data_IF_298998517562
#
_entry.id   IF_298998517562
#
_cell.length_a   1.000
_cell.length_b   1.000
_cell.length_c   1.000
_cell.angle_alpha   90.00
_cell.angle_beta   90.00
_cell.angle_gamma   90.00
#
_symmetry.space_group_name_H-M   'P 1'
#
loop_
_entity.id
_entity.type
_entity.pdbx_description
1 polymer ?
#
# COMPACT_ATOMS: atom_id res chain seq x y z
N UNK A 1 -20.37 14.18 19.08
CA UNK A 1 -19.83 14.16 17.58
C UNK A 1 -19.54 12.53 17.30
N UNK A 2 -20.19 11.84 16.32
CA UNK A 2 -19.81 10.70 16.67
C UNK A 2 -18.77 10.57 15.21
N UNK A 3 -17.71 9.04 15.46
CA UNK A 3 -16.72 9.19 14.33
C UNK A 3 -17.13 7.88 13.71
N UNK A 4 -16.83 8.11 12.22
CA UNK A 4 -17.27 6.97 11.41
C UNK A 4 -16.37 6.26 10.14
N UNK A 5 -15.66 4.60 10.32
CA UNK A 5 -14.76 4.37 9.55
C UNK A 5 -15.58 3.55 8.35
N UNK A 6 -15.79 3.53 7.16
CA UNK A 6 -17.01 3.39 6.55
C UNK A 6 -16.12 2.55 5.82
N UNK A 7 -16.73 1.16 5.70
CA UNK A 7 -16.03 -0.04 5.65
C UNK A 7 -16.90 -0.86 4.67
N UNK A 8 -16.46 -1.45 4.17
CA UNK A 8 -16.93 -3.26 3.49
C UNK A 8 -16.64 -4.38 3.73
N UNK A 9 -17.74 -4.93 4.23
CA UNK A 9 -17.51 -6.35 4.97
C UNK A 9 -16.52 -7.22 3.89
N UNK A 10 -15.74 -7.43 4.29
CA UNK A 10 -15.17 -8.01 2.61
C UNK A 10 -14.81 -9.85 4.24
N UNK A 11 -14.42 -11.21 3.22
CA UNK A 11 -14.11 -11.99 4.10
C UNK A 11 -12.40 -11.39 3.63
N UNK A 12 -11.25 -12.22 5.02
CA UNK A 12 -10.10 -11.79 4.98
C UNK A 12 -9.53 -12.65 4.05
N UNK A 13 -9.13 -11.63 2.78
CA UNK A 13 -7.73 -12.24 1.98
C UNK A 13 -6.27 -11.95 2.12
N UNK A 14 -5.57 -13.04 2.30
CA UNK A 14 -4.20 -12.66 2.70
C UNK A 14 -3.46 -12.59 0.94
N UNK A 15 -3.43 -10.95 1.05
CA UNK A 15 -2.58 -10.18 0.20
C UNK A 15 -2.86 -8.92 0.67
N UNK A 16 -1.70 -8.13 0.34
CA UNK A 16 -0.74 -7.02 0.70
C UNK A 16 -1.84 -5.75 0.46
N UNK A 17 -2.66 -6.03 -0.35
CA UNK A 17 -3.73 -4.62 -0.77
C UNK A 17 -5.05 -4.84 0.53
N UNK A 18 -5.39 -6.09 0.56
CA UNK A 18 -6.04 -6.47 1.98
C UNK A 18 -5.87 -5.90 3.50
N UNK A 19 -4.22 -6.12 3.78
CA UNK A 19 -3.74 -6.20 4.46
C UNK A 19 -3.56 -4.58 4.95
N UNK A 20 -3.34 -3.75 3.93
CA UNK A 20 -3.29 -2.23 4.02
C UNK A 20 -4.47 -1.62 4.24
N UNK A 21 -5.55 -1.74 3.90
CA UNK A 21 -7.17 -1.70 3.69
C UNK A 21 -7.28 -1.94 5.49
N UNK A 22 -7.51 -3.67 6.06
CA UNK A 22 -7.79 -3.50 7.08
C UNK A 22 -7.07 -3.20 8.59
N UNK A 23 -5.66 -2.75 8.05
CA UNK A 23 -5.05 -2.10 9.13
C UNK A 23 -5.10 -0.44 9.83
N UNK A 24 -5.48 -0.01 8.42
CA UNK A 24 -6.01 1.13 8.11
C UNK A 24 -7.30 1.45 8.84
N UNK A 25 -8.32 0.36 8.78
CA UNK A 25 -9.23 0.55 9.47
C UNK A 25 -8.81 0.04 10.98
N UNK A 26 -8.45 -0.46 11.66
CA UNK A 26 -8.38 -0.95 13.01
C UNK A 26 -7.21 0.25 13.33
N UNK A 27 -6.67 0.90 12.65
CA UNK A 27 -6.03 2.36 13.20
C UNK A 27 -7.09 3.60 13.66
N UNK A 28 -7.85 3.05 12.37
CA UNK A 28 -9.10 4.23 12.78
C UNK A 28 -10.10 3.82 13.92
N UNK A 29 -10.09 2.76 14.25
CA UNK A 29 -10.95 2.31 15.35
C UNK A 29 -10.00 2.83 16.80
N UNK A 30 -9.38 2.24 16.82
CA UNK A 30 -7.95 3.00 17.92
C UNK A 30 -8.01 4.39 18.05
N UNK A 31 -8.53 4.70 17.00
CA UNK A 31 -8.58 6.26 17.08
C UNK A 31 -10.18 6.88 17.87
N UNK A 32 -10.88 6.38 17.56
CA UNK A 32 -12.48 6.23 18.40
C UNK A 32 -13.56 6.30 17.19
N UNK A 33 -12.91 5.82 15.92
CA UNK A 33 -14.13 5.56 15.18
C UNK A 33 -15.06 4.34 15.07
N UNK A 34 -16.04 4.36 14.84
CA UNK A 34 -16.83 3.23 14.78
C UNK A 34 -17.13 2.96 13.48
N UNK A 35 -16.67 1.02 13.24
CA UNK A 35 -17.54 0.72 11.81
C UNK A 35 -18.67 1.14 11.27
N UNK A 36 -18.65 1.59 10.02
CA UNK A 36 -20.00 1.79 9.61
C UNK A 36 -20.11 1.01 7.88
N UNK A 37 -20.77 -0.21 7.92
CA UNK A 37 -20.61 -1.12 6.72
C UNK A 37 -21.72 -0.71 6.09
N UNK A 38 -21.43 -0.06 4.55
CA UNK A 38 -22.21 0.39 3.39
C UNK A 38 -22.38 -0.67 2.16
N UNK A 39 -20.92 -1.76 2.16
CA UNK A 39 -21.55 -3.32 1.62
C UNK A 39 -20.78 -4.36 1.94
N UNK A 40 -20.86 -5.37 1.50
CA UNK A 40 -20.25 -6.93 1.80
C UNK A 40 -20.25 -7.36 0.47
N UNK A 41 -19.11 -7.61 0.77
CA UNK A 41 -18.52 -9.09 -0.71
C UNK A 41 -18.40 -10.58 0.04
N UNK A 42 -19.20 -11.07 -1.04
CA UNK A 42 -19.78 -12.68 -0.42
C UNK A 42 -18.64 -13.53 -1.46
N UNK A 43 -17.84 -14.20 -1.98
CA UNK A 43 -17.01 -14.51 -2.59
C UNK A 43 -17.65 -16.12 -3.49
N UNK A 44 -18.56 -16.94 -2.38
CA UNK A 44 -18.52 -18.23 -2.25
C UNK A 44 -19.95 -18.74 -2.99
N UNK A 45 -20.76 -17.50 -3.14
CA UNK A 45 -21.77 -17.96 -4.05
C UNK A 45 -21.58 -17.00 -5.55
N UNK A 46 -20.69 -16.26 -5.98
CA UNK A 46 -20.28 -15.59 -7.20
C UNK A 46 -20.62 -16.42 -8.18
N UNK A 47 -20.78 -17.46 -8.21
CA UNK A 47 -21.05 -18.37 -9.59
C UNK A 47 -22.34 -18.27 -10.23
N UNK A 48 -23.48 -18.03 -9.03
CA UNK A 48 -25.06 -18.02 -9.89
C UNK A 48 -25.95 -16.70 -9.71
N UNK A 49 -26.12 -16.30 -11.46
CA UNK A 49 -26.63 -15.39 -11.89
C UNK A 49 -27.70 -14.50 -10.49
N UNK A 50 -28.86 -15.06 -9.63
CA UNK A 50 -29.34 -15.17 -8.36
C UNK A 50 -29.02 -14.46 -7.50
N UNK A 51 -27.55 -15.00 -7.28
CA UNK A 51 -26.67 -14.83 -5.84
C UNK A 51 -26.15 -13.51 -6.18
N UNK A 52 -25.30 -13.23 -7.08
CA UNK A 52 -25.39 -11.75 -7.57
C UNK A 52 -25.79 -10.87 -7.60
N UNK A 53 -27.50 -10.72 -8.11
CA UNK A 53 -28.26 -10.09 -8.28
C UNK A 53 -28.45 -9.63 -6.58
N UNK A 54 -29.30 -10.60 -5.64
CA UNK A 54 -29.30 -10.67 -4.32
C UNK A 54 -27.97 -10.25 -3.37
N UNK A 55 -27.04 -9.91 -3.95
CA UNK A 55 -26.03 -9.08 -3.22
C UNK A 55 -25.77 -7.96 -3.69
N UNK A 56 -25.94 -7.93 -5.27
CA UNK A 56 -26.11 -6.30 -5.50
C UNK A 56 -27.35 -5.66 -4.92
N UNK A 57 -28.74 -6.29 -4.71
CA UNK A 57 -29.60 -5.50 -3.52
C UNK A 57 -29.44 -5.80 -2.68
N UNK A 58 -28.90 -6.33 -1.54
CA UNK A 58 -28.29 -6.21 -0.33
C UNK A 58 -27.38 -5.07 0.00
N UNK A 59 -26.00 -4.64 -1.01
CA UNK A 59 -25.28 -3.75 -0.46
C UNK A 59 -25.65 -2.19 -1.33
N UNK A 60 -27.32 -2.23 -1.91
CA UNK A 60 -28.10 -0.90 -2.26
C UNK A 60 -28.54 -1.11 -0.98
N UNK A 61 -29.15 -1.76 -0.64
CA UNK A 61 -29.82 -1.58 1.05
C UNK A 61 -28.86 -1.00 2.05
N UNK A 62 -27.24 -1.71 2.54
CA UNK A 62 -26.92 -1.24 3.15
C UNK A 62 -26.35 0.30 2.85
N UNK A 63 -25.98 0.14 1.39
CA UNK A 63 -25.29 1.77 1.55
C UNK A 63 -26.56 2.89 1.34
N UNK A 64 -28.26 2.28 1.32
CA UNK A 64 -29.15 3.30 1.81
C UNK A 64 -28.79 4.02 3.19
N UNK A 65 -29.35 2.93 4.04
CA UNK A 65 -29.37 2.71 5.54
C UNK A 65 -27.54 3.34 5.78
N UNK A 66 -26.41 3.40 5.23
CA UNK A 66 -25.39 3.90 5.60
C UNK A 66 -25.68 5.31 5.54
N UNK A 67 -26.19 5.51 3.66
CA UNK A 67 -26.27 7.35 3.84
C UNK A 67 -27.35 7.70 4.51
N UNK A 68 -28.43 7.31 5.02
CA UNK A 68 -29.28 8.24 5.70
C UNK A 68 -28.82 8.66 7.61
N UNK A 69 -27.87 7.51 7.63
CA UNK A 69 -27.26 8.35 9.02
C UNK A 69 -26.30 8.99 8.76
N UNK A 70 -25.70 10.07 8.05
CA UNK A 70 -24.66 10.69 7.39
C UNK A 70 -25.07 11.77 7.99
N UNK A 71 -24.87 12.60 8.74
CA UNK A 71 -24.88 14.28 9.39
C UNK A 71 -23.51 15.15 9.40
N UNK A 72 -23.85 16.20 9.04
CA UNK A 72 -22.68 17.24 9.43
C UNK A 72 -22.18 17.12 10.83
N UNK A 73 -22.66 16.56 11.80
CA UNK A 73 -21.89 16.83 13.14
C UNK A 73 -21.26 16.10 13.22
N UNK A 74 -20.65 14.49 12.23
CA UNK A 74 -20.45 13.75 12.45
C UNK A 74 -18.61 13.93 11.66
N UNK A 75 -17.87 12.77 11.91
CA UNK A 75 -16.90 12.89 11.30
C UNK A 75 -16.97 11.36 10.62
N UNK A 76 -15.97 11.69 9.16
CA UNK A 76 -16.20 10.32 8.31
C UNK A 76 -14.71 9.76 8.27
N UNK A 77 -14.18 9.05 8.41
CA UNK A 77 -13.29 7.87 7.60
C UNK A 77 -13.36 7.07 6.01
N UNK A 78 -12.87 7.79 5.35
CA UNK A 78 -12.99 6.54 4.17
C UNK A 78 -11.32 6.21 3.49
N UNK A 79 -11.82 5.12 2.62
CA UNK A 79 -10.16 4.36 2.03
C UNK A 79 -10.48 4.73 0.41
N UNK A 80 -9.98 5.23 -0.23
CA UNK A 80 -10.27 5.32 -1.91
C UNK A 80 -8.65 4.48 -2.41
N UNK A 81 -9.27 3.92 -3.65
CA UNK A 81 -10.56 2.86 -3.97
C UNK A 81 -11.28 2.81 -3.31
N UNK A 82 -13.03 3.43 -3.88
CA UNK A 82 -14.41 2.78 -2.83
C UNK A 82 -14.68 1.39 -3.58
N UNK A 83 -14.65 0.39 -3.41
CA UNK A 83 -15.22 -1.24 -4.24
C UNK A 83 -17.17 -1.13 -4.27
N UNK A 84 -17.86 -0.68 -4.96
CA UNK A 84 -18.80 -0.56 -5.85
C UNK A 84 -19.50 0.49 -5.88
N UNK A 85 -20.41 -0.24 -7.39
CA UNK A 85 -20.94 1.60 -7.65
C UNK A 85 -21.75 1.85 -7.06
N UNK A 86 -22.56 1.62 -5.57
CA UNK A 86 -23.21 2.25 -5.02
C UNK A 86 -22.72 3.30 -4.08
N UNK A 87 -21.73 3.26 -4.08
CA UNK A 87 -20.82 3.94 -3.23
C UNK A 87 -20.97 5.68 -3.25
N UNK A 88 -21.36 5.45 -4.71
CA UNK A 88 -21.71 6.76 -5.31
C UNK A 88 -23.03 7.80 -4.40
N UNK A 89 -23.84 6.94 -4.04
CA UNK A 89 -24.97 7.27 -3.67
C UNK A 89 -24.27 7.89 -1.91
N UNK A 90 -23.46 7.02 -0.81
CA UNK A 90 -22.75 7.75 0.06
C UNK A 90 -22.03 9.39 -0.34
N UNK A 91 -21.12 9.48 -1.59
CA UNK A 91 -20.55 10.22 -1.77
C UNK A 91 -21.32 11.32 -1.90
N UNK A 92 -21.93 11.47 -2.95
CA UNK A 92 -23.23 12.13 -2.73
C UNK A 92 -23.76 12.93 -1.58
N UNK A 93 -24.43 12.17 -0.60
CA UNK A 93 -24.82 12.29 0.64
C UNK A 93 -23.77 13.25 1.78
N UNK A 94 -22.23 12.19 1.69
CA UNK A 94 -21.64 12.92 2.16
C UNK A 94 -21.19 14.26 1.73
N UNK A 95 -21.11 14.70 0.56
CA UNK A 95 -20.90 15.91 -0.08
C UNK A 95 -22.43 16.87 0.15
N UNK A 96 -23.51 16.93 -0.21
CA UNK A 96 -24.78 17.80 0.47
C UNK A 96 -24.85 17.73 1.46
N UNK A 97 -24.59 16.83 2.86
CA UNK A 97 -24.58 17.09 4.23
C UNK A 97 -23.29 18.00 4.59
N UNK A 98 -22.24 18.15 3.62
CA UNK A 98 -21.43 18.75 3.86
C UNK A 98 -20.48 17.92 5.45
N UNK A 99 -20.59 16.97 5.39
CA UNK A 99 -20.00 15.75 6.53
C UNK A 99 -18.52 16.60 6.27
N UNK A 100 -18.16 16.22 7.65
CA UNK A 100 -16.51 16.07 7.99
C UNK A 100 -15.71 14.72 7.59
N UNK A 101 -14.99 15.14 6.88
CA UNK A 101 -14.47 14.06 5.92
C UNK A 101 -12.97 13.90 5.73
N UNK A 102 -12.18 12.56 5.98
CA UNK A 102 -11.16 12.58 6.08
C UNK A 102 -11.11 11.04 4.81
N UNK A 103 -9.90 11.25 3.91
CA UNK A 103 -9.71 10.10 2.95
C UNK A 103 -8.49 10.04 2.85
N UNK A 104 -8.23 8.54 2.97
CA UNK A 104 -7.01 8.06 2.70
C UNK A 104 -6.58 7.41 1.62
N UNK A 105 -6.28 7.98 0.64
CA UNK A 105 -5.80 7.10 -0.61
C UNK A 105 -4.83 5.46 -0.78
N UNK A 106 -4.97 4.85 -1.16
CA UNK A 106 -4.45 3.81 -1.19
C UNK A 106 -3.98 4.13 -3.14
N UNK A 107 -5.33 4.06 -3.81
CA UNK A 107 -4.39 3.98 -4.96
C UNK A 107 -5.43 5.29 -5.78
N UNK A 108 -4.48 6.02 -7.31
CA UNK A 108 -5.04 6.47 -7.84
C UNK A 108 -5.18 6.21 -9.25
N UNK A 109 -6.48 5.69 -9.96
CA UNK A 109 -6.62 4.74 -10.73
C UNK A 109 -6.15 5.73 -12.50
N UNK A 110 -6.50 7.24 -12.05
CA UNK A 110 -6.28 7.63 -12.92
C UNK A 110 -4.70 8.13 -13.36
N UNK A 111 -3.68 8.16 -12.45
CA UNK A 111 -2.20 8.14 -12.66
C UNK A 111 -1.61 6.53 -13.11
N UNK A 112 -3.01 5.60 -12.86
CA UNK A 112 -2.44 3.93 -13.10
C UNK A 112 -2.85 4.15 -14.63
N UNK A 113 -3.92 4.76 -15.71
CA UNK A 113 -4.00 4.72 -16.81
C UNK A 113 -5.30 3.76 -16.55
N UNK A 114 -5.75 3.58 -15.49
CA UNK A 114 -7.07 2.58 -15.41
C UNK A 114 -8.33 3.46 -15.22
N UNK A 115 -8.83 4.86 -15.74
CA UNK A 115 -9.78 5.58 -15.75
C UNK A 115 -10.82 5.42 -16.20
N UNK A 116 -11.75 5.29 -15.33
CA UNK A 116 -13.29 5.07 -15.55
C UNK A 116 -13.71 6.18 -15.44
N UNK A 117 -14.32 6.98 -16.49
CA UNK A 117 -15.06 8.27 -16.45
C UNK A 117 -15.91 8.61 -15.54
N UNK A 118 -17.02 7.93 -14.59
CA UNK A 118 -17.61 7.81 -14.27
C UNK A 118 -16.92 7.82 -12.86
N UNK A 119 -15.96 7.85 -12.45
CA UNK A 119 -15.32 7.64 -11.18
C UNK A 119 -14.80 9.10 -10.83
N UNK A 120 -14.11 9.71 -11.60
CA UNK A 120 -13.73 10.83 -12.33
C UNK A 120 -14.70 11.90 -11.62
N UNK A 121 -15.90 11.71 -12.15
CA UNK A 121 -17.08 12.48 -11.95
C UNK A 121 -17.52 12.83 -10.42
N UNK A 122 -17.00 11.30 -9.83
CA UNK A 122 -16.94 11.52 -7.89
C UNK A 122 -15.95 12.20 -7.26
N UNK A 123 -14.73 11.57 -7.63
CA UNK A 123 -13.65 11.30 -7.12
C UNK A 123 -13.21 12.76 -6.55
N UNK A 124 -13.16 13.61 -7.82
CA UNK A 124 -12.61 14.64 -7.52
C UNK A 124 -13.65 15.98 -6.58
N UNK A 125 -15.17 15.77 -7.04
CA UNK A 125 -16.20 16.57 -6.16
C UNK A 125 -16.10 16.09 -4.55
N UNK A 126 -15.78 14.83 -4.46
CA UNK A 126 -15.72 14.27 -2.75
C UNK A 126 -14.11 14.28 -2.44
N UNK A 127 -13.32 14.60 -3.08
CA UNK A 127 -11.40 15.31 -2.50
C UNK A 127 -12.03 16.28 -2.26
N UNK A 128 -12.50 17.05 -3.01
CA UNK A 128 -12.62 19.00 -2.57
C UNK A 128 -13.58 19.30 -1.99
N UNK A 129 -14.61 18.08 -1.27
CA UNK A 129 -15.54 18.38 -0.23
C UNK A 129 -14.67 17.81 1.37
N UNK A 130 -13.14 17.18 0.74
CA UNK A 130 -13.24 16.40 2.15
C UNK A 130 -12.13 17.38 3.03
N UNK A 131 -12.04 17.82 4.10
CA UNK A 131 -11.65 18.50 5.25
C UNK A 131 -9.91 17.73 5.21
N UNK A 132 -9.45 16.21 5.03
CA UNK A 132 -8.23 15.72 5.00
C UNK A 132 -8.09 15.07 3.81
N UNK A 133 -7.42 15.37 3.11
CA UNK A 133 -6.45 14.16 2.05
C UNK A 133 -5.44 13.61 2.67
N UNK A 134 -5.35 12.46 2.65
CA UNK A 134 -3.66 11.13 3.22
C UNK A 134 -3.48 10.64 1.77
N UNK A 135 -2.22 11.41 1.21
CA UNK A 135 -1.72 10.66 0.04
C UNK A 135 -0.16 9.88 0.10
N UNK A 136 0.36 9.46 -0.53
CA UNK A 136 1.68 8.77 -0.30
C UNK A 136 3.00 9.38 -0.13
N UNK A 137 2.78 10.51 -0.95
CA UNK A 137 4.41 11.01 -2.00
C UNK A 137 3.80 12.49 -1.98
N UNK A 138 5.09 13.41 -2.13
CA UNK A 138 4.99 14.73 -2.80
C UNK A 138 4.88 14.81 -4.10
N UNK A 139 4.86 14.22 -5.35
CA UNK A 139 4.51 13.71 -6.58
C UNK A 139 2.76 13.06 -6.87
N UNK A 140 2.12 12.86 -5.71
CA UNK A 140 0.36 12.49 -5.37
C UNK A 140 0.01 13.76 -5.14
N UNK A 141 0.66 14.29 -4.20
CA UNK A 141 0.31 15.74 -4.02
C UNK A 141 0.14 16.78 -5.03
N UNK A 142 1.39 16.70 -5.03
CA UNK A 142 1.51 17.68 -6.54
C UNK A 142 0.49 17.13 -7.20
N UNK A 143 0.19 16.49 -7.85
CA UNK A 143 -1.16 15.74 -9.12
C UNK A 143 -2.41 15.98 -8.95
N UNK A 144 -2.42 15.82 -7.73
CA UNK A 144 -4.16 16.47 -6.69
C UNK A 144 -3.97 18.33 -6.85
N UNK A 145 -3.16 18.66 -6.76
CA UNK A 145 -2.82 20.12 -7.04
C UNK A 145 -3.36 20.33 -8.28
N UNK A 146 -2.62 19.94 -9.61
CA UNK A 146 -2.70 20.24 -10.43
C UNK A 146 -4.32 20.04 -10.67
N UNK A 147 -5.10 18.70 -10.29
CA UNK A 147 -6.30 18.49 -10.35
C UNK A 147 -7.37 19.16 -9.92
N UNK A 148 -6.90 20.80 -9.17
CA UNK A 148 -7.44 21.33 -8.40
C UNK A 148 -7.71 21.36 -6.85
N UNK A 149 -7.53 20.07 -6.18
CA UNK A 149 -7.70 19.96 -5.04
C UNK A 149 -6.89 20.89 -3.99
N UNK A 150 -7.24 21.39 -3.02
CA UNK A 150 -6.09 22.48 -2.21
C UNK A 150 -5.26 21.90 -1.44
N UNK A 151 -4.19 22.31 -1.79
CA UNK A 151 -3.18 21.91 -0.85
C UNK A 151 -3.04 22.14 0.46
N UNK A 152 -3.90 22.95 1.20
CA UNK A 152 -3.63 23.17 2.77
C UNK A 152 -4.24 21.63 3.41
N UNK A 153 -5.34 20.89 2.80
CA UNK A 153 -6.23 19.92 2.32
C UNK A 153 -5.37 18.49 2.65
N UNK A 154 -4.47 18.64 1.72
CA UNK A 154 -3.41 17.47 1.25
C UNK A 154 -2.55 17.27 2.85
N UNK A 155 -2.05 15.66 3.24
CA UNK A 155 -1.44 15.46 4.28
C UNK A 155 -0.63 14.51 3.56
N UNK A 156 0.59 14.42 3.78
CA UNK A 156 1.36 13.09 2.87
C UNK A 156 1.64 12.06 4.21
N UNK A 157 1.48 10.89 4.16
CA UNK A 157 1.54 9.86 5.13
C UNK A 157 3.37 9.14 4.84
N UNK A 158 3.81 9.07 3.64
CA UNK A 158 5.18 8.50 3.22
C UNK A 158 4.44 6.83 3.23
N UNK A 159 4.96 6.16 4.10
CA UNK A 159 4.73 4.76 4.49
C UNK A 159 3.20 4.84 5.02
N UNK A 160 2.97 3.29 4.84
CA UNK A 160 1.72 2.76 5.21
C UNK A 160 2.05 2.47 6.71
N UNK A 161 1.20 2.38 7.85
CA UNK A 161 1.49 1.30 9.15
C UNK A 161 1.26 -0.41 8.36
N UNK A 162 1.63 -0.81 9.30
CA UNK A 162 1.47 -2.38 9.29
C UNK A 162 1.89 -2.93 10.59
N UNK A 163 0.31 -3.65 10.99
CA UNK A 163 0.12 -3.65 12.45
C UNK A 163 0.60 -5.21 12.46
N UNK A 164 1.64 -5.74 13.42
CA UNK A 164 2.04 -6.72 13.48
C UNK A 164 2.25 -7.14 14.60
N UNK A 165 2.07 -7.99 15.41
CA UNK A 165 2.68 -8.52 16.62
C UNK A 165 4.13 -9.66 16.38
N UNK A 166 4.09 -9.66 14.97
CA UNK A 166 5.33 -10.97 14.90
C UNK A 166 6.99 -10.47 15.14
N UNK A 167 7.39 -11.11 15.75
CA UNK A 167 8.97 -10.88 16.35
C UNK A 167 9.79 -11.40 15.26
N UNK A 168 11.08 -10.55 15.12
CA UNK A 168 11.74 -10.75 14.41
C UNK A 168 12.85 -11.00 14.91
N UNK A 169 13.76 -12.03 14.28
CA UNK A 169 14.72 -12.33 14.86
C UNK A 169 16.19 -11.35 14.33
N UNK A 170 16.81 -10.83 15.03
CA UNK A 170 18.34 -9.68 14.57
C UNK A 170 18.80 -10.41 13.07
N UNK A 171 18.80 -9.43 12.41
CA UNK A 171 19.35 -9.90 11.26
C UNK A 171 20.96 -9.67 10.38
N UNK A 172 21.12 -10.29 9.59
CA UNK A 172 22.57 -10.46 9.94
C UNK A 172 23.07 -9.98 8.53
N UNK A 173 24.35 -9.22 8.51
CA UNK A 173 24.76 -8.77 7.06
C UNK A 173 24.81 -9.93 5.98
N UNK A 174 24.30 -9.69 4.74
CA UNK A 174 24.73 -10.20 4.34
C UNK A 174 24.37 -10.22 2.86
N UNK A 175 24.57 -10.53 1.62
CA UNK A 175 24.19 -10.38 0.05
C UNK A 175 22.88 -11.07 -0.26
N UNK A 176 22.21 -11.39 0.50
CA UNK A 176 20.89 -12.19 0.43
C UNK A 176 19.60 -10.94 -0.01
N UNK A 177 19.13 -10.94 -0.32
CA UNK A 177 17.87 -9.63 -1.32
C UNK A 177 16.44 -10.58 -0.83
N UNK A 178 15.92 -9.98 -0.31
CA UNK A 178 14.19 -10.92 -0.73
C UNK A 178 13.18 -9.65 -1.14
N UNK A 179 12.93 -10.16 -2.18
CA UNK A 179 11.44 -9.68 -3.16
C UNK A 179 10.13 -10.85 -2.45
N UNK A 180 9.63 -9.86 -2.35
CA UNK A 180 8.03 -10.10 -2.15
C UNK A 180 6.90 -9.24 -2.57
N UNK A 181 5.75 -10.22 -3.11
CA UNK A 181 4.50 -9.36 -3.98
C UNK A 181 3.98 -10.51 -5.16
N UNK A 182 3.39 -9.75 -6.03
CA UNK A 182 2.44 -11.13 -7.05
C UNK A 182 3.44 -11.23 -8.37
N UNK A 183 4.15 -12.34 -7.80
CA UNK A 183 5.28 -12.39 -9.10
C UNK A 183 4.78 -12.79 -10.81
N UNK A 184 3.85 -12.94 -10.95
CA UNK A 184 3.18 -12.86 -12.31
C UNK A 184 2.96 -11.40 -12.99
N UNK A 185 3.28 -9.99 -12.01
CA UNK A 185 3.02 -8.91 -12.61
C UNK A 185 4.73 -8.45 -13.10
N UNK A 186 5.70 -9.31 -12.05
CA UNK A 186 6.74 -8.90 -11.44
C UNK A 186 8.08 -9.56 -12.88
N UNK A 187 7.98 -9.16 -14.23
CA UNK A 187 8.28 -10.01 -15.42
C UNK A 187 10.07 -9.47 -15.33
N UNK A 188 10.39 -8.32 -15.07
CA UNK A 188 11.66 -8.39 -14.52
C UNK A 188 12.99 -9.31 -14.11
N UNK A 189 12.05 -10.60 -13.42
CA UNK A 189 12.27 -11.31 -12.59
C UNK A 189 12.55 -12.34 -13.57
N UNK A 190 12.22 -12.37 -14.81
CA UNK A 190 12.66 -13.34 -15.70
C UNK A 190 13.82 -12.92 -16.83
N UNK A 191 14.10 -11.66 -17.00
CA UNK A 191 15.52 -11.11 -17.00
C UNK A 191 16.44 -10.50 -16.31
N UNK A 192 16.52 -10.80 -14.79
CA UNK A 192 17.66 -10.94 -13.66
C UNK A 192 18.60 -12.09 -14.19
N UNK A 193 20.04 -11.20 -14.04
CA UNK A 193 21.84 -11.99 -14.50
C UNK A 193 21.94 -12.26 -13.25
N UNK A 194 21.88 -13.08 -11.84
CA UNK A 194 22.51 -13.26 -11.81
C UNK A 194 24.39 -13.66 -11.37
N UNK A 195 25.17 -13.40 -11.18
CA UNK A 195 26.36 -14.05 -11.29
C UNK A 195 26.74 -14.74 -10.10
N UNK A 196 27.87 -15.49 -10.17
CA UNK A 196 28.12 -16.05 -8.52
C UNK A 196 29.08 -15.28 -7.75
N UNK A 197 28.63 -15.51 -6.57
CA UNK A 197 28.92 -14.27 -5.80
C UNK A 197 28.65 -12.72 -5.42
N UNK A 198 27.64 -12.42 -6.61
CA UNK A 198 27.14 -11.28 -6.74
C UNK A 198 25.74 -10.95 -5.51
N UNK A 199 25.13 -11.58 -5.31
CA UNK A 199 24.25 -11.62 -4.30
C UNK A 199 23.09 -12.58 -4.55
N UNK A 200 22.21 -13.56 -3.60
CA UNK A 200 21.38 -14.39 -3.80
C UNK A 200 19.64 -13.71 -3.59
N UNK A 201 18.96 -14.11 -4.31
CA UNK A 201 17.65 -13.46 -4.39
C UNK A 201 16.41 -14.42 -4.24
N UNK A 202 15.51 -13.93 -3.22
CA UNK A 202 14.76 -15.28 -2.79
C UNK A 202 13.41 -14.39 -2.88
N UNK A 203 12.91 -15.27 -3.59
CA UNK A 203 11.20 -14.48 -3.84
C UNK A 203 10.30 -15.19 -3.10
N UNK A 204 9.42 -14.19 -2.68
CA UNK A 204 8.23 -14.34 -2.03
C UNK A 204 6.70 -14.50 -2.39
N UNK A 205 6.00 -14.96 -2.73
CA UNK A 205 4.64 -14.81 -3.22
C UNK A 205 4.11 -15.72 -4.44
N UNK A 206 2.85 -15.26 -4.94
CA UNK A 206 1.71 -16.45 -5.79
C UNK A 206 2.17 -16.05 -7.17
N UNK A 207 2.26 -16.61 -7.98
CA UNK A 207 2.21 -17.22 -9.52
C UNK A 207 3.85 -16.99 -10.13
N UNK A 208 4.31 -17.60 -9.04
CA UNK A 208 6.12 -17.84 -9.62
C UNK A 208 5.90 -18.72 -10.92
N UNK A 209 6.49 -18.28 -12.03
CA UNK A 209 6.40 -19.60 -13.11
C UNK A 209 8.32 -20.25 -13.28
N UNK A 210 8.90 -20.13 -12.28
CA UNK A 210 9.90 -20.85 -11.91
C UNK A 210 10.89 -20.94 -13.20
N UNK A 211 11.17 -19.55 -14.02
CA UNK A 211 11.82 -19.74 -15.47
C UNK A 211 13.11 -19.28 -14.95
N UNK A 212 13.54 -18.63 -13.80
CA UNK A 212 15.14 -17.85 -13.62
C UNK A 212 15.36 -18.72 -12.93
N UNK A 213 16.69 -19.63 -13.31
CA UNK A 213 17.91 -20.52 -12.18
C UNK A 213 18.56 -19.65 -11.42
N UNK A 214 18.74 -18.70 -11.15
CA UNK A 214 19.50 -17.25 -10.27
C UNK A 214 18.07 -17.18 -9.06
N UNK A 215 17.10 -17.71 -8.66
CA UNK A 215 16.06 -16.98 -8.07
C UNK A 215 15.74 -18.46 -7.36
N UNK A 216 16.23 -18.27 -6.08
CA UNK A 216 15.74 -18.94 -4.46
C UNK A 216 14.05 -18.68 -4.67
N UNK A 217 12.97 -19.65 -5.01
CA UNK A 217 11.74 -19.35 -4.80
C UNK A 217 11.51 -20.00 -3.22
N UNK A 218 10.82 -19.01 -2.51
CA UNK A 218 10.66 -19.49 -0.60
C UNK A 218 9.08 -19.64 -0.51
N UNK A 219 8.27 -19.38 -1.67
CA UNK A 219 6.84 -20.07 -1.65
C UNK A 219 5.89 -18.56 -1.11
N UNK A 220 4.73 -19.06 -0.40
CA UNK A 220 4.03 -17.59 0.28
C UNK A 220 4.05 -18.25 1.44
N UNK A 221 3.71 -16.68 1.99
CA UNK A 221 3.40 -16.62 3.38
C UNK A 221 2.16 -15.26 3.64
N UNK A 222 1.85 -15.67 4.87
CA UNK A 222 0.52 -14.48 5.65
C UNK A 222 1.29 -13.87 6.01
N UNK A 223 0.47 -12.32 5.37
CA UNK A 223 1.22 -10.96 5.74
C UNK A 223 1.55 -10.69 6.70
N UNK A 224 0.13 -11.18 7.74
CA UNK A 224 1.06 -11.24 9.37
C UNK A 224 2.08 -11.75 9.87
N UNK A 225 2.76 -12.67 9.51
CA UNK A 225 3.91 -13.74 9.56
C UNK A 225 4.89 -12.95 8.69
N UNK A 226 5.53 -11.80 9.03
CA UNK A 226 6.68 -10.96 8.50
C UNK A 226 8.40 -11.72 8.40
N UNK A 227 8.35 -11.99 10.11
CA UNK A 227 9.52 -13.41 10.52
C UNK A 227 9.89 -14.22 9.28
N UNK A 228 8.61 -14.85 8.47
CA UNK A 228 8.87 -15.44 7.60
C UNK A 228 9.86 -15.04 6.15
N UNK A 229 10.24 -13.72 6.47
CA UNK A 229 10.51 -12.91 5.23
C UNK A 229 12.73 -13.21 5.65
N UNK A 230 13.23 -14.44 4.98
CA UNK A 230 14.59 -14.04 5.02
C UNK A 230 15.68 -13.30 4.03
N UNK A 231 16.79 -13.01 4.63
CA UNK A 231 17.23 -11.63 4.03
C UNK A 231 18.08 -10.83 4.49
N UNK A 232 18.95 -10.13 4.14
CA UNK A 232 19.56 -8.88 4.58
C UNK A 232 18.63 -7.53 3.69
N UNK A 233 18.13 -7.52 3.29
CA UNK A 233 17.54 -6.77 1.79
C UNK A 233 16.37 -6.98 1.41
N UNK A 234 15.75 -5.57 1.16
CA UNK A 234 13.54 -5.75 0.56
C UNK A 234 14.02 -5.20 -0.49
N UNK A 235 14.01 -5.64 -1.90
CA UNK A 235 13.77 -5.43 -2.84
C UNK A 235 12.49 -4.35 -3.38
N UNK A 236 12.68 -3.35 -3.30
CA UNK A 236 10.94 -2.39 -3.99
C UNK A 236 11.17 -2.16 -5.55
N UNK A 237 10.92 -2.75 -6.80
CA UNK A 237 11.27 -3.09 -8.06
C UNK A 237 9.82 -3.48 -8.58
N UNK A 238 8.95 -2.73 -9.98
CA UNK A 238 8.02 -3.36 -10.56
C UNK A 238 8.08 -2.69 -11.45
N UNK A 239 7.29 -3.83 -12.92
CA UNK A 239 7.94 -3.71 -14.12
C UNK A 239 8.02 -4.58 -15.25
N UNK A 240 8.45 -3.93 -16.12
CA UNK A 240 9.23 -5.15 -16.87
C UNK A 240 10.84 -5.15 -17.45
N UNK A 241 11.32 -4.44 -16.46
CA UNK A 241 12.67 -4.41 -17.41
C UNK A 241 13.54 -4.14 -15.67
N UNK A 242 14.85 -4.69 -15.78
CA UNK A 242 15.80 -4.82 -15.00
C UNK A 242 16.37 -3.38 -14.96
N UNK A 243 16.51 -2.17 -16.26
CA UNK A 243 17.14 -1.30 -16.09
C UNK A 243 16.46 0.17 -15.87
N UNK A 244 14.78 -0.16 -15.62
CA UNK A 244 14.31 0.80 -14.88
C UNK A 244 12.90 0.23 -14.79
N UNK A 245 12.36 1.18 -13.82
CA UNK A 245 10.67 0.55 -13.04
C UNK A 245 9.55 1.14 -14.33
N UNK A 246 9.42 0.61 -15.51
CA UNK A 246 8.76 1.05 -16.31
C UNK A 246 7.28 0.31 -17.01
N UNK A 247 6.13 0.88 -17.41
CA UNK A 247 4.98 0.12 -18.15
C UNK A 247 3.83 0.73 -16.86
N UNK A 248 2.95 -0.27 -17.01
CA UNK A 248 1.95 0.45 -15.94
C UNK A 248 2.47 0.52 -14.32
N UNK A 249 2.37 -0.49 -14.06
CA UNK A 249 2.93 -0.44 -12.68
C UNK A 249 4.90 -0.17 -12.48
N UNK A 250 5.46 0.24 -13.07
CA UNK A 250 6.67 0.80 -12.98
C UNK A 250 6.54 1.82 -12.80
N UNK A 251 5.44 2.65 -13.79
CA UNK A 251 5.82 4.66 -13.79
C UNK A 251 4.91 4.61 -12.68
N UNK A 252 4.05 4.06 -12.25
CA UNK A 252 2.97 4.41 -11.15
C UNK A 252 4.05 4.46 -9.97
N UNK A 253 4.98 3.90 -9.68
CA UNK A 253 6.01 3.76 -8.61
C UNK A 253 6.19 5.00 -8.57
N UNK A 254 6.39 6.55 -9.30
CA UNK A 254 6.84 7.75 -9.24
C UNK A 254 5.93 8.65 -8.37
N UNK A 255 4.38 7.78 -7.86
CA UNK A 255 3.43 8.58 -7.12
C UNK A 255 3.55 7.50 -6.01
N UNK A 256 3.53 6.51 -6.06
CA UNK A 256 2.75 5.69 -4.89
C UNK A 256 3.92 4.96 -3.91
N UNK A 257 3.13 4.84 -2.75
CA UNK A 257 4.23 3.96 -1.88
C UNK A 257 3.44 2.50 -1.82
N UNK A 258 4.53 1.47 -2.57
CA UNK A 258 3.55 0.19 -2.58
C UNK A 258 4.08 -0.20 -1.13
N UNK A 259 2.98 -1.35 -0.49
CA UNK A 259 2.71 -1.92 0.84
C UNK A 259 4.23 -3.04 1.08
N UNK A 260 5.34 -3.40 0.12
CA UNK A 260 5.99 -3.75 0.12
C UNK A 260 7.23 -3.16 0.90
N UNK A 261 7.44 -1.74 0.49
CA UNK A 261 7.75 -0.47 2.16
C UNK A 261 7.68 -1.00 3.28
N UNK A 262 6.27 -0.76 3.76
CA UNK A 262 5.97 -1.26 4.98
C UNK A 262 6.27 -2.20 5.88
N UNK A 263 5.95 -3.75 4.42
CA UNK A 263 6.60 -4.82 4.75
C UNK A 263 8.02 -4.87 5.26
N UNK A 264 8.69 -4.62 4.32
CA UNK A 264 10.38 -4.66 4.61
C UNK A 264 10.50 -3.86 5.97
N UNK A 265 10.11 -2.56 5.75
CA UNK A 265 10.24 -2.01 7.36
C UNK A 265 10.61 -2.38 8.80
N UNK A 266 8.69 -3.50 8.77
CA UNK A 266 8.36 -3.67 10.20
C UNK A 266 9.30 -5.83 10.04
N UNK A 267 9.64 -5.49 8.36
CA UNK A 267 11.00 -7.07 9.09
C UNK A 267 12.15 -6.81 8.95
N UNK A 268 12.42 -5.55 9.77
CA UNK A 268 13.94 -4.99 9.80
C UNK A 268 14.54 -5.17 8.30
N UNK A 269 14.21 -5.45 7.10
CA UNK A 269 15.09 -5.45 6.27
C UNK A 269 15.45 -4.17 5.89
N UNK A 270 16.48 -3.54 5.60
CA UNK A 270 17.05 -1.89 4.75
C UNK A 270 16.82 -2.67 3.32
N UNK A 271 16.48 -1.14 2.72
CA UNK A 271 15.60 -1.31 1.39
C UNK A 271 16.54 -1.25 0.35
N UNK A 272 16.00 -1.75 -0.83
CA UNK A 272 17.12 -1.22 -1.87
C UNK A 272 15.80 -1.01 -2.89
N UNK A 273 15.62 0.09 -3.25
CA UNK A 273 14.76 1.26 -4.22
C UNK A 273 15.15 1.97 -5.39
N UNK A 274 14.45 1.77 -6.31
CA UNK A 274 14.84 2.34 -7.14
C UNK A 274 14.57 3.46 -7.18
N UNK A 275 15.72 4.27 -7.86
CA UNK A 275 16.12 5.76 -7.31
C UNK A 275 14.70 7.07 -7.25
N UNK A 276 13.99 6.80 -8.75
CA UNK A 276 12.69 7.62 -9.35
C UNK A 276 12.08 7.12 -8.68
N UNK A 277 11.72 6.19 -7.62
CA UNK A 277 10.67 5.55 -6.90
C UNK A 277 10.06 6.98 -5.90
N UNK A 278 8.98 7.25 -5.46
CA UNK A 278 8.20 8.34 -4.94
C UNK A 278 8.95 8.44 -3.33
N UNK A 279 9.28 7.36 -3.13
CA UNK A 279 9.85 7.04 -1.36
C UNK A 279 11.44 7.48 -1.69
N UNK A 280 11.89 7.21 -3.00
CA UNK A 280 13.78 6.93 -2.38
C UNK A 280 14.24 7.45 -1.81
N UNK A 281 14.24 8.96 -1.98
CA UNK A 281 14.66 10.10 -0.88
C UNK A 281 14.04 9.93 0.54
N UNK A 282 13.06 9.69 0.74
CA UNK A 282 12.48 9.63 2.16
C UNK A 282 13.26 8.08 3.01
N UNK A 283 13.66 6.61 2.23
CA UNK A 283 14.09 5.85 2.34
C UNK A 283 15.78 6.49 2.19
N UNK A 284 16.64 7.20 1.92
CA UNK A 284 18.18 7.22 1.56
C UNK A 284 18.03 8.00 2.61
N UNK A 285 17.36 9.75 3.23
CA UNK A 285 17.28 10.38 4.13
C UNK A 285 17.47 9.74 5.50
N UNK A 286 16.59 9.07 5.81
CA UNK A 286 16.36 8.19 6.87
C UNK A 286 17.51 7.12 7.17
N UNK A 287 18.06 7.06 6.44
CA UNK A 287 19.36 5.63 6.23
C UNK A 287 19.20 4.42 6.53
N UNK A 288 17.71 4.34 5.70
CA UNK A 288 17.07 2.68 6.10
C UNK A 288 16.90 2.23 4.54
N UNK A 289 17.79 2.70 3.53
CA UNK A 289 18.19 1.69 2.53
C UNK A 289 18.91 2.37 1.36
N UNK A 290 19.13 1.95 0.38
CA UNK A 290 19.42 2.82 -0.73
C UNK A 290 18.76 2.57 -1.95
N UNK A 291 19.71 3.21 -2.58
CA UNK A 291 18.92 3.57 -4.00
C UNK A 291 19.62 3.13 -5.22
N UNK A 292 19.48 2.81 -6.27
CA UNK A 292 19.56 2.14 -7.31
C UNK A 292 18.54 2.43 -9.07
N UNK A 293 19.61 2.76 -9.50
CA UNK A 293 19.21 3.29 -10.96
C UNK A 293 18.46 2.04 -11.52
N UNK A 294 19.69 0.82 -11.76
CA UNK A 294 19.13 -0.39 -12.33
C UNK A 294 19.30 -1.62 -11.35
N UNK A 295 18.83 -2.89 -11.73
CA UNK A 295 19.03 -3.81 -10.60
C UNK A 295 20.34 -4.60 -10.91
N UNK A 296 21.34 -4.36 -11.74
CA UNK A 296 22.66 -4.54 -12.48
C UNK A 296 23.54 -3.64 -11.64
N UNK A 297 23.48 -2.65 -10.54
CA UNK A 297 23.64 -1.93 -9.59
C UNK A 297 23.79 -2.51 -8.23
N UNK A 298 23.37 -3.38 -7.90
CA UNK A 298 22.47 -4.47 -6.86
C UNK A 298 24.02 -4.67 -6.15
N UNK A 299 24.85 -5.57 -6.81
CA UNK A 299 26.54 -5.83 -6.86
C UNK A 299 27.20 -5.06 -6.57
N UNK A 300 27.40 -4.17 -6.92
CA UNK A 300 28.40 -3.23 -6.90
C UNK A 300 28.11 -2.18 -5.57
N UNK A 301 26.94 -1.40 -5.35
CA UNK A 301 26.39 -1.33 -4.00
C UNK A 301 26.17 -1.77 -2.84
N UNK A 302 26.15 -3.08 -2.94
CA UNK A 302 26.35 -3.88 -1.81
C UNK A 302 27.45 -4.35 -1.37
N UNK A 303 28.33 -4.60 -2.72
CA UNK A 303 29.69 -4.84 -1.91
C UNK A 303 30.35 -3.27 -1.23
N UNK A 304 30.18 -1.95 -1.37
CA UNK A 304 30.50 -0.81 -0.75
C UNK A 304 29.27 -0.85 0.54
N UNK A 305 29.19 -1.53 1.05
CA UNK A 305 28.05 -1.10 2.46
C UNK A 305 29.18 -2.21 3.65
N UNK A 306 29.67 -1.63 4.15
CA UNK A 306 30.38 -2.12 5.61
C UNK A 306 29.49 -2.92 6.47
N UNK A 307 29.69 -4.01 6.94
CA UNK A 307 29.01 -4.15 8.64
C UNK A 307 28.39 -3.33 9.38
N UNK A 308 29.54 -1.48 9.64
CA UNK A 308 28.95 -0.98 10.62
C UNK A 308 28.07 -0.23 9.87
N UNK A 309 27.71 0.44 8.32
CA UNK A 309 26.76 0.98 7.74
C UNK A 309 25.43 0.04 7.72
N UNK A 310 25.39 -1.19 8.21
CA UNK A 310 24.67 -2.18 7.83
C UNK A 310 23.74 -2.22 9.30
N UNK A 311 24.75 -2.05 10.03
CA UNK A 311 24.26 -2.33 11.41
C UNK A 311 23.14 -0.81 11.75
N UNK A 312 23.90 0.22 11.49
CA UNK A 312 22.97 1.47 11.35
C UNK A 312 22.21 1.75 10.55
N UNK A 313 21.73 1.33 9.60
CA UNK A 313 20.50 0.73 8.74
C UNK A 313 19.45 0.30 9.50
N UNK A 314 20.10 -0.37 10.05
CA UNK A 314 19.02 -1.54 10.94
C UNK A 314 18.54 -0.87 11.96
N UNK A 315 19.37 -0.18 12.85
CA UNK A 315 18.86 0.46 13.91
C UNK A 315 18.03 1.31 13.45
N UNK A 316 18.30 2.87 12.48
CA UNK A 316 17.26 3.42 12.17
C UNK A 316 15.96 2.38 11.57
N UNK A 317 15.77 1.55 10.89
CA UNK A 317 14.56 0.73 10.35
C UNK A 317 13.47 0.03 11.56
N UNK A 318 14.29 -0.28 13.08
CA UNK A 318 14.17 -0.68 13.63
C UNK A 318 13.03 0.59 14.53
N UNK A 319 13.27 1.52 14.33
CA UNK A 319 12.63 2.90 15.18
C UNK A 319 11.95 3.09 14.45
N UNK A 320 11.76 3.04 12.57
CA UNK A 320 10.83 3.35 11.80
C UNK A 320 9.18 1.95 12.17
N UNK A 321 10.04 0.76 11.81
CA UNK A 321 9.25 -0.85 12.40
C UNK A 321 8.24 -0.12 13.40
N UNK A 322 8.86 0.72 14.98
CA UNK A 322 8.36 0.61 16.14
C UNK A 322 6.74 1.56 15.41
N UNK A 323 7.24 2.72 14.71
CA UNK A 323 6.07 3.40 14.10
C UNK A 323 4.87 2.69 13.78
N UNK A 324 5.08 2.23 12.43
CA UNK A 324 4.42 1.46 11.64
C UNK A 324 3.79 0.22 12.35
N UNK A 325 4.38 -0.47 13.29
CA UNK A 325 3.64 -1.67 14.46
C UNK A 325 2.39 -0.89 15.04
N UNK A 326 2.56 0.09 15.65
CA UNK A 326 1.79 0.76 16.15
C UNK A 326 0.64 1.43 15.99
N UNK A 327 0.30 2.07 14.16
CA UNK A 327 -0.45 2.55 13.44
C UNK A 327 -0.34 4.42 13.83
N UNK A 328 1.13 4.72 14.19
CA UNK A 328 1.28 6.38 14.68
C UNK A 328 1.83 6.79 13.28
N UNK A 329 1.96 6.62 11.93
CA UNK A 329 1.66 7.26 10.89
C UNK A 329 0.51 7.75 10.57
N UNK A 330 -0.78 6.82 10.98
CA UNK A 330 -2.47 7.78 10.08
C UNK A 330 -2.44 8.34 11.50
N UNK A 331 -2.42 7.29 12.94
CA UNK A 331 -3.26 8.07 13.97
C UNK A 331 -3.20 9.60 13.62
N UNK A 332 -2.07 10.16 13.63
CA UNK A 332 -1.44 11.51 13.55
C UNK A 332 -2.68 12.32 12.55
N UNK A 333 -3.65 11.96 11.71
CA UNK A 333 -4.24 12.30 10.31
C UNK A 333 -5.91 11.90 10.92
N UNK A 334 -5.84 11.20 12.03
CA UNK A 334 -7.48 11.21 12.67
C UNK A 334 -7.96 11.72 13.75
#
# INVERSE_FOLDING_TARGET
MKKYALCVKTPMTYNAGSKAVIDATEIAISAGYEKMFYACVIPAFSNYKCTKYLIKLINLILCIFASLRISKSNQYFLQWPFPGRNAKILFRRLIHKQARITILIHDLNDLRGMVYPEDIQIMYPLFNAAETIIVHSDSMKDYLILKGVASNKIRILYTFDYLTDDMIVDRTFSRTVAFAGNLSKSKFLQDITIKENDYQLYCYGANYDGCNPGIVYKGKFSPNNVSKIEGSWGLVWDGTSTQACTGEFGDYLKYNSPHKVSLYIVAELPIIIWKEQALAKYITDRNIGIAISSIEEIPYKLSNITETMYQEMIKNIKSEAALLKTGSHLKRFL
#
